data_IF_075011058079
#
_entry.id   IF_075011058079
#
_cell.length_a   1.000
_cell.length_b   1.000
_cell.length_c   1.000
_cell.angle_alpha   90.00
_cell.angle_beta   90.00
_cell.angle_gamma   90.00
#
_symmetry.space_group_name_H-M   'P 1'
#
loop_
_entity.id
_entity.type
_entity.pdbx_description
1 polymer ?
#
# COMPACT_ATOMS: atom_id res chain seq x y z
N UNK A 1 14.18 3.95 -0.49
CA UNK A 1 14.49 3.12 0.19
C UNK A 1 13.34 1.98 0.78
N UNK A 2 13.59 1.07 0.66
CA UNK A 2 12.45 -0.31 1.30
C UNK A 2 12.22 -0.08 2.51
N UNK A 3 11.54 -0.18 2.94
CA UNK A 3 10.44 0.05 4.50
C UNK A 3 11.26 -1.41 5.32
N UNK A 4 11.80 -2.50 4.32
CA UNK A 4 13.01 -3.02 5.48
C UNK A 4 14.47 -2.56 5.51
N UNK A 5 14.53 -1.71 4.76
CA UNK A 5 15.84 -1.15 4.91
C UNK A 5 16.38 -0.45 6.07
N UNK A 6 14.90 0.58 5.57
CA UNK A 6 14.48 1.85 6.95
C UNK A 6 14.80 1.39 7.87
N UNK A 7 13.45 -0.05 7.86
CA UNK A 7 13.33 -0.40 9.30
C UNK A 7 14.49 -0.63 10.25
N UNK A 8 15.45 -1.46 9.19
CA UNK A 8 16.46 -1.64 10.05
C UNK A 8 17.87 -1.02 10.46
N UNK A 9 17.82 0.24 9.70
CA UNK A 9 18.39 1.93 9.98
C UNK A 9 17.43 1.93 11.51
N UNK A 10 16.57 2.67 11.04
CA UNK A 10 16.35 3.52 12.20
C UNK A 10 15.33 2.75 13.02
N UNK A 11 15.05 1.48 13.10
CA UNK A 11 14.31 1.00 13.93
C UNK A 11 14.88 0.77 15.47
N UNK A 12 14.43 0.84 16.89
CA UNK A 12 14.66 0.41 17.89
C UNK A 12 15.68 -0.96 18.13
N UNK A 13 16.51 -0.92 19.43
CA UNK A 13 17.35 -2.18 19.18
C UNK A 13 16.34 -3.71 19.26
N UNK A 14 15.26 -3.74 19.47
CA UNK A 14 14.45 -4.71 19.93
C UNK A 14 14.23 -4.95 18.16
N UNK A 15 14.00 -4.14 17.41
CA UNK A 15 13.99 -4.64 15.53
C UNK A 15 15.05 -4.88 14.78
N UNK A 16 16.43 -4.45 15.40
CA UNK A 16 17.62 -4.54 15.19
C UNK A 16 17.66 -6.47 15.67
N UNK A 17 17.49 -6.48 16.55
CA UNK A 17 17.47 -8.08 16.76
C UNK A 17 17.07 -9.24 16.19
N UNK A 18 15.77 -8.94 15.84
CA UNK A 18 14.65 -9.81 15.00
C UNK A 18 15.32 -9.64 13.42
N UNK A 19 16.02 -8.59 13.13
CA UNK A 19 16.27 -8.63 11.60
C UNK A 19 17.58 -9.24 11.92
N UNK A 20 18.60 -9.08 12.67
CA UNK A 20 20.23 -10.23 12.77
C UNK A 20 19.26 -11.69 12.97
N UNK A 21 18.24 -11.84 13.83
CA UNK A 21 17.59 -13.03 13.64
C UNK A 21 17.02 -13.65 12.74
N UNK A 22 16.49 -13.08 12.07
CA UNK A 22 15.49 -13.33 10.78
C UNK A 22 17.11 -13.55 9.80
N UNK A 23 18.09 -12.62 9.53
CA UNK A 23 19.65 -12.77 8.75
C UNK A 23 20.05 -13.97 9.15
N UNK A 24 20.47 -14.55 10.47
CA UNK A 24 20.83 -15.86 10.39
C UNK A 24 19.94 -16.64 10.23
N UNK A 25 18.68 -17.01 10.12
CA UNK A 25 17.80 -17.98 9.74
C UNK A 25 17.31 -18.28 8.93
N UNK A 26 17.77 -17.10 7.34
CA UNK A 26 18.13 -17.38 6.16
C UNK A 26 19.44 -17.98 5.88
N UNK A 27 20.30 -17.07 6.47
CA UNK A 27 21.45 -18.16 6.12
C UNK A 27 21.66 -19.88 6.52
N UNK A 28 21.06 -20.31 7.58
CA UNK A 28 20.76 -21.34 8.04
C UNK A 28 20.16 -22.12 7.49
N UNK A 29 18.90 -21.23 6.33
CA UNK A 29 18.11 -21.90 5.18
C UNK A 29 19.12 -22.00 4.28
N UNK A 30 20.45 -21.14 3.91
CA UNK A 30 20.89 -21.31 2.50
C UNK A 30 21.82 -22.62 2.57
N UNK A 31 22.19 -22.48 3.71
CA UNK A 31 23.45 -23.39 4.34
C UNK A 31 22.52 -25.05 3.98
N UNK A 32 21.33 -25.12 4.48
CA UNK A 32 21.27 -26.59 4.24
C UNK A 32 20.60 -26.97 3.31
N UNK A 33 20.17 -25.87 2.53
CA UNK A 33 19.91 -26.36 0.80
C UNK A 33 21.15 -26.89 0.28
N UNK A 34 22.15 -25.64 0.33
CA UNK A 34 24.22 -26.61 0.10
C UNK A 34 23.94 -27.78 -0.10
N UNK A 35 23.87 -27.77 1.49
CA UNK A 35 24.54 -29.03 1.83
C UNK A 35 23.54 -30.19 1.68
N UNK A 36 22.44 -30.36 1.31
CA UNK A 36 21.02 -30.95 0.66
C UNK A 36 21.73 -31.23 -0.86
N UNK A 37 22.11 -30.36 -1.54
CA UNK A 37 22.54 -30.15 -3.00
C UNK A 37 23.41 -31.38 -3.51
N UNK A 38 24.59 -30.97 -2.53
CA UNK A 38 25.89 -32.21 -2.21
C UNK A 38 25.60 -33.19 -1.85
N UNK A 39 24.58 -33.63 -1.77
CA UNK A 39 24.49 -34.96 -0.46
C UNK A 39 24.87 -35.55 0.40
N UNK A 40 25.18 -34.49 1.35
CA UNK A 40 26.00 -34.59 2.65
C UNK A 40 25.00 -34.88 3.25
N UNK A 41 23.34 -33.92 3.44
CA UNK A 41 22.52 -34.00 4.31
C UNK A 41 20.77 -35.44 3.56
N UNK A 42 20.64 -35.79 3.81
CA UNK A 42 19.25 -36.40 3.62
C UNK A 42 18.20 -35.75 2.83
N UNK A 43 17.49 -35.93 1.89
CA UNK A 43 16.25 -35.21 0.93
C UNK A 43 15.69 -35.09 2.11
N UNK A 44 15.18 -35.75 3.26
CA UNK A 44 14.01 -35.24 4.52
C UNK A 44 14.24 -33.78 5.39
N UNK A 45 15.71 -33.43 4.88
CA UNK A 45 16.10 -32.41 5.41
C UNK A 45 15.22 -30.81 4.40
N UNK A 46 14.73 -31.02 3.51
CA UNK A 46 14.01 -30.13 2.75
C UNK A 46 12.89 -29.36 3.63
N UNK A 47 12.55 -30.63 4.47
CA UNK A 47 11.46 -29.84 5.38
C UNK A 47 11.73 -28.31 6.10
N UNK A 48 13.12 -28.79 6.69
CA UNK A 48 14.00 -28.19 7.30
C UNK A 48 14.19 -26.23 6.94
N UNK A 49 14.53 -26.62 5.10
CA UNK A 49 14.80 -25.53 4.78
C UNK A 49 13.40 -24.76 4.65
N UNK A 50 12.34 -25.29 4.16
CA UNK A 50 11.00 -24.32 3.78
C UNK A 50 10.75 -23.83 5.75
N UNK A 51 11.05 -24.35 7.08
CA UNK A 51 10.70 -23.95 8.28
C UNK A 51 11.34 -22.71 8.83
N UNK A 52 12.36 -22.61 8.50
CA UNK A 52 13.73 -21.75 8.61
C UNK A 52 13.28 -20.58 7.57
N UNK A 53 13.54 -21.30 6.25
CA UNK A 53 13.41 -19.60 5.29
C UNK A 53 11.86 -19.27 5.84
N UNK A 54 10.73 -19.78 5.64
CA UNK A 54 9.17 -19.16 6.11
C UNK A 54 9.40 -18.57 7.35
N UNK A 55 9.77 -19.10 8.70
CA UNK A 55 10.52 -18.38 9.44
C UNK A 55 10.77 -16.50 9.48
N UNK A 56 12.19 -16.92 8.99
CA UNK A 56 12.68 -15.69 8.31
C UNK A 56 11.74 -14.68 7.76
N UNK A 57 11.37 -15.50 6.85
CA UNK A 57 10.25 -13.96 5.77
C UNK A 57 9.20 -13.90 6.79
N UNK A 58 8.58 -14.51 7.91
CA UNK A 58 7.45 -13.93 8.29
C UNK A 58 7.53 -12.77 9.47
N UNK A 59 9.15 -13.15 10.04
CA UNK A 59 10.44 -11.69 10.83
C UNK A 59 10.21 -10.68 9.89
N UNK A 60 11.00 -10.92 9.28
CA UNK A 60 11.00 -9.67 8.11
C UNK A 60 9.34 -8.72 7.06
N UNK A 61 8.67 -9.86 7.11
CA UNK A 61 6.90 -9.44 7.09
C UNK A 61 6.95 -8.47 8.42
N UNK A 62 6.96 -9.05 9.26
CA UNK A 62 6.39 -8.34 10.86
C UNK A 62 6.76 -7.19 11.41
N UNK A 63 8.76 -7.27 10.69
CA UNK A 63 9.34 -5.71 10.62
C UNK A 63 9.21 -4.88 9.95
N UNK A 64 8.71 -4.81 8.85
CA UNK A 64 8.07 -4.43 7.42
C UNK A 64 6.50 -3.24 7.70
N UNK A 65 6.09 -4.52 8.85
CA UNK A 65 4.56 -3.80 8.93
C UNK A 65 4.71 -2.77 10.58
N UNK A 66 5.98 -2.89 11.29
CA UNK A 66 5.63 -2.30 12.43
C UNK A 66 6.14 -0.98 11.96
N UNK A 67 7.59 -0.60 10.92
CA UNK A 67 8.26 0.62 10.35
C UNK A 67 6.43 0.86 9.82
N UNK A 68 5.84 0.80 8.72
CA UNK A 68 4.59 0.68 8.47
C UNK A 68 3.40 1.06 9.66
N UNK A 69 3.59 1.02 10.67
CA UNK A 69 2.57 1.83 11.73
C UNK A 69 3.58 3.04 11.97
N UNK A 70 4.69 3.17 12.58
CA UNK A 70 5.41 3.81 12.96
C UNK A 70 5.33 5.19 12.03
N UNK A 71 5.71 4.95 10.84
CA UNK A 71 5.87 6.51 9.70
C UNK A 71 4.20 6.37 9.87
N UNK A 72 2.74 5.89 9.83
CA UNK A 72 1.66 5.97 10.14
C UNK A 72 0.95 7.21 11.06
N UNK A 73 1.94 6.51 12.24
CA UNK A 73 1.46 7.53 13.39
C UNK A 73 2.55 9.10 13.27
N UNK A 74 3.50 8.96 12.82
CA UNK A 74 3.86 10.36 12.46
C UNK A 74 3.20 11.48 11.75
N UNK A 75 2.94 11.07 10.88
CA UNK A 75 1.75 11.49 9.98
C UNK A 75 0.88 11.82 10.38
N UNK A 76 -0.02 11.04 11.60
CA UNK A 76 -1.11 11.66 12.33
C UNK A 76 -0.82 12.14 12.92
N UNK A 77 0.14 12.38 13.90
CA UNK A 77 1.16 13.47 14.86
C UNK A 77 0.97 14.68 14.08
N UNK A 78 1.48 14.25 12.91
CA UNK A 78 1.67 16.08 11.79
C UNK A 78 0.20 16.52 11.67
N UNK A 79 -0.50 15.91 11.57
CA UNK A 79 -2.04 16.31 11.10
C UNK A 79 -2.79 16.97 12.23
N UNK A 80 -2.53 15.91 13.83
CA UNK A 80 -3.02 16.61 14.59
C UNK A 80 -2.05 18.16 14.95
N UNK A 81 -1.21 18.12 14.94
CA UNK A 81 -0.33 19.70 15.42
C UNK A 81 -1.14 20.67 14.13
N UNK A 82 -1.40 21.06 13.18
CA UNK A 82 -2.33 21.48 12.37
C UNK A 82 -3.76 21.86 12.81
N UNK A 83 -4.31 20.33 13.20
CA UNK A 83 -5.91 20.31 14.10
C UNK A 83 -6.04 21.13 15.18
N UNK A 84 -4.83 21.17 16.40
CA UNK A 84 -4.58 22.07 17.20
C UNK A 84 -4.60 23.41 17.26
N UNK A 85 -3.67 23.60 16.15
CA UNK A 85 -3.79 25.23 15.62
C UNK A 85 -4.66 25.86 15.14
N UNK A 86 -5.58 24.77 14.30
CA UNK A 86 -7.02 25.39 14.29
C UNK A 86 -7.81 25.71 14.79
N UNK A 87 -7.92 25.06 15.96
CA UNK A 87 -8.85 25.18 16.96
C UNK A 87 -8.81 26.56 17.47
N UNK A 88 -7.22 26.93 17.80
CA UNK A 88 -6.69 28.71 18.04
C UNK A 88 -7.42 29.39 17.36
N UNK A 89 -6.83 29.29 15.85
CA UNK A 89 -7.45 30.33 14.65
C UNK A 89 -8.50 29.36 13.67
N UNK A 90 -9.55 30.08 13.46
CA UNK A 90 -10.65 29.27 12.05
C UNK A 90 -10.55 29.60 10.92
N UNK A 91 -9.41 30.58 10.67
CA UNK A 91 -9.51 31.20 9.19
C UNK A 91 -9.12 30.00 7.83
N UNK A 92 -8.41 28.92 8.36
CA UNK A 92 -8.05 27.64 7.78
C UNK A 92 -8.56 26.42 7.72
N UNK A 93 -10.16 25.99 7.85
CA UNK A 93 -10.25 24.71 8.28
C UNK A 93 -10.41 23.82 6.64
N UNK A 94 -9.96 24.60 5.08
CA UNK A 94 -9.97 23.80 4.54
C UNK A 94 -8.61 23.26 4.14
N UNK A 95 -7.28 24.13 4.59
CA UNK A 95 -6.14 23.93 4.94
C UNK A 95 -6.05 22.01 5.68
N UNK A 96 -7.08 22.25 6.68
CA UNK A 96 -7.09 20.71 7.33
C UNK A 96 -7.98 19.91 5.90
N UNK A 97 -9.06 20.03 5.81
CA UNK A 97 -9.44 18.67 4.72
C UNK A 97 -7.95 18.75 3.25
N UNK A 98 -7.73 19.64 3.03
CA UNK A 98 -7.06 19.22 2.12
C UNK A 98 -5.90 18.46 2.56
N UNK A 99 -5.22 18.70 3.71
CA UNK A 99 -4.14 17.97 4.26
C UNK A 99 -4.57 16.48 4.31
N UNK A 100 -5.91 15.97 5.12
CA UNK A 100 -6.29 14.86 5.79
C UNK A 100 -6.46 14.18 4.33
N UNK A 101 -7.16 15.04 3.46
CA UNK A 101 -7.09 14.15 1.86
C UNK A 101 -6.53 13.88 1.47
N UNK A 102 -5.14 14.18 1.17
CA UNK A 102 -3.89 13.75 0.44
C UNK A 102 -3.52 13.24 1.13
N UNK A 103 -3.46 12.70 2.62
CA UNK A 103 -3.28 12.03 3.34
C UNK A 103 -3.35 10.51 3.02
N UNK A 104 -5.07 10.29 2.84
CA UNK A 104 -5.65 9.53 2.25
C UNK A 104 -5.97 9.12 1.07
N UNK A 105 -6.05 9.74 0.19
CA UNK A 105 -5.28 9.77 -1.29
C UNK A 105 -3.90 9.06 -1.15
N UNK A 106 -2.96 9.32 -0.73
CA UNK A 106 -1.44 8.52 -0.29
C UNK A 106 -1.51 7.35 0.11
N UNK A 107 -2.17 7.47 0.89
CA UNK A 107 -2.55 6.07 1.77
C UNK A 107 -3.08 5.15 0.51
N UNK A 108 -3.97 5.35 -0.08
CA UNK A 108 -4.98 4.11 -1.16
C UNK A 108 -3.68 4.72 -2.06
N UNK A 109 -3.24 5.61 -2.60
CA UNK A 109 -2.44 5.09 -3.94
C UNK A 109 -1.08 4.08 -3.63
N UNK A 110 -0.68 4.10 -2.34
CA UNK A 110 0.51 2.71 -1.96
C UNK A 110 -0.06 2.00 -1.80
N UNK A 111 -1.46 1.67 -1.36
CA UNK A 111 -2.52 0.42 -1.29
C UNK A 111 -2.20 -0.07 -2.64
N UNK A 112 -3.02 0.54 -3.28
CA UNK A 112 -2.99 0.71 -5.10
C UNK A 112 -1.95 -0.22 -5.30
N UNK A 113 -0.82 0.71 -5.25
CA UNK A 113 0.47 -0.06 -6.19
C UNK A 113 1.14 -1.06 -5.34
N UNK A 114 0.53 -1.46 -3.99
CA UNK A 114 1.35 -3.14 -3.35
C UNK A 114 0.09 -3.73 -3.71
N UNK A 115 -1.08 -3.64 -3.82
CA UNK A 115 -1.86 -4.73 -4.23
C UNK A 115 -1.83 -5.31 -5.92
N UNK A 116 -1.59 -4.15 -7.21
CA UNK A 116 -1.00 -4.38 -8.43
C UNK A 116 0.02 -5.60 -7.80
N UNK A 117 1.41 -5.07 -7.50
CA UNK A 117 2.55 -5.62 -7.67
C UNK A 117 2.39 -7.18 -6.56
N UNK A 118 1.41 -7.37 -5.73
CA UNK A 118 1.15 -8.50 -5.27
C UNK A 118 0.57 -9.67 -6.06
N UNK A 119 -0.63 -8.88 -6.34
CA UNK A 119 -1.54 -9.35 -7.51
C UNK A 119 -0.42 -10.09 -8.69
N UNK A 120 0.45 -9.24 -9.54
CA UNK A 120 1.58 -9.90 -10.46
C UNK A 120 2.41 -10.86 -10.09
N UNK A 121 2.55 -10.55 -8.81
CA UNK A 121 3.48 -11.92 -8.09
C UNK A 121 2.40 -13.57 -7.81
N UNK A 122 1.32 -13.15 -7.06
CA UNK A 122 0.74 -14.32 -7.75
C UNK A 122 0.14 -14.98 -8.59
N UNK A 123 -0.16 -14.29 -9.40
CA UNK A 123 -0.12 -14.74 -11.17
C UNK A 123 1.12 -15.34 -11.70
N UNK A 124 2.31 -14.79 -11.55
CA UNK A 124 3.54 -15.22 -11.90
C UNK A 124 3.71 -16.82 -11.01
N UNK A 125 3.40 -16.81 -9.84
CA UNK A 125 3.56 -17.85 -9.10
C UNK A 125 2.41 -19.16 -9.73
N UNK A 126 1.26 -18.84 -10.09
CA UNK A 126 0.10 -19.71 -10.56
C UNK A 126 0.45 -20.01 -12.06
N UNK A 127 0.83 -19.56 -12.69
CA UNK A 127 1.21 -19.64 -13.58
C UNK A 127 2.80 -20.73 -14.20
N UNK A 128 3.93 -19.87 -13.08
CA UNK A 128 4.89 -21.43 -12.78
C UNK A 128 4.65 -22.46 -12.35
N UNK A 129 3.65 -22.87 -11.66
CA UNK A 129 3.15 -24.10 -11.29
C UNK A 129 2.16 -24.91 -12.10
N UNK A 130 1.21 -24.12 -13.07
CA UNK A 130 0.91 -24.75 -14.11
C UNK A 130 2.47 -25.21 -15.28
N UNK A 131 3.26 -24.52 -15.43
CA UNK A 131 3.93 -24.30 -16.48
C UNK A 131 4.78 -25.65 -15.64
N UNK A 132 5.09 -26.08 -14.14
CA UNK A 132 5.68 -27.05 -13.92
C UNK A 132 5.04 -28.38 -14.36
N UNK A 133 3.72 -28.30 -13.97
CA UNK A 133 3.19 -29.46 -13.78
C UNK A 133 2.90 -30.03 -15.14
N UNK A 134 3.14 -29.17 -16.44
CA UNK A 134 3.35 -29.52 -18.15
C UNK A 134 4.54 -29.81 -18.30
N UNK A 135 5.32 -29.34 -18.01
CA UNK A 135 6.84 -30.35 -18.42
C UNK A 135 7.19 -31.31 -17.65
N UNK A 136 6.77 -31.68 -16.28
CA UNK A 136 6.57 -32.74 -15.33
C UNK A 136 6.03 -34.15 -16.14
N UNK A 137 4.91 -33.99 -16.66
CA UNK A 137 4.22 -34.99 -17.60
C UNK A 137 4.84 -35.04 -19.23
N UNK A 138 5.82 -33.88 -19.30
CA UNK A 138 6.43 -34.65 -20.56
C UNK A 138 7.75 -34.94 -20.70
N UNK A 139 8.24 -34.64 -19.49
CA UNK A 139 9.45 -35.28 -19.37
C UNK A 139 9.17 -37.18 -18.75
N UNK A 140 8.09 -37.44 -18.70
CA UNK A 140 7.93 -38.86 -17.95
C UNK A 140 8.06 -39.05 -16.67
N UNK A 141 8.17 -37.82 -16.08
CA UNK A 141 8.26 -38.09 -14.50
C UNK A 141 7.33 -38.06 -13.44
N UNK A 142 5.85 -37.97 -14.28
CA UNK A 142 4.65 -37.30 -13.47
C UNK A 142 3.57 -38.69 -14.40
N UNK A 143 2.43 -38.46 -13.56
CA UNK A 143 1.39 -39.57 -13.80
C UNK A 143 0.48 -38.36 -14.25
N UNK A 144 -0.23 -38.65 -15.52
CA UNK A 144 -1.54 -37.80 -15.81
C UNK A 144 -2.51 -36.93 -14.62
N UNK A 145 -2.87 -37.98 -13.64
CA UNK A 145 -3.37 -37.55 -12.51
C UNK A 145 -2.52 -36.35 -11.78
N UNK A 146 -1.17 -36.40 -11.27
CA UNK A 146 -0.09 -35.49 -10.63
C UNK A 146 -0.17 -34.36 -11.39
N UNK A 147 -0.07 -34.17 -12.91
CA UNK A 147 -0.13 -33.30 -14.01
C UNK A 147 -1.45 -32.12 -13.71
N UNK A 148 -2.64 -33.03 -13.79
CA UNK A 148 -3.48 -32.30 -13.77
C UNK A 148 -4.28 -31.83 -12.45
N UNK A 149 -4.02 -32.50 -11.21
CA UNK A 149 -3.90 -31.32 -9.95
C UNK A 149 -3.02 -30.50 -10.00
N UNK A 150 -1.93 -30.06 -10.42
CA UNK A 150 -1.10 -29.16 -10.45
C UNK A 150 -1.53 -28.08 -11.33
N UNK A 151 -2.11 -28.04 -12.74
CA UNK A 151 -2.26 -27.54 -13.22
C UNK A 151 -3.69 -26.96 -12.57
N UNK A 152 -4.76 -27.57 -12.68
CA UNK A 152 -6.16 -27.32 -11.52
C UNK A 152 -5.82 -25.89 -10.90
N UNK A 153 -4.74 -26.56 -9.65
CA UNK A 153 -4.07 -25.96 -8.51
C UNK A 153 -3.60 -24.77 -9.17
N UNK A 154 -3.17 -24.60 -10.23
CA UNK A 154 -2.56 -23.22 -10.62
C UNK A 154 -3.03 -22.40 -11.27
N UNK A 155 -5.42 -22.98 -12.19
CA UNK A 155 -5.73 -22.42 -12.14
C UNK A 155 -6.50 -21.57 -11.08
N UNK A 156 -6.64 -22.31 -10.11
CA UNK A 156 -7.10 -21.44 -8.92
C UNK A 156 -6.39 -20.60 -8.54
N UNK A 157 -5.37 -20.67 -8.50
CA UNK A 157 -4.19 -19.45 -8.12
C UNK A 157 -4.65 -18.40 -9.08
N UNK A 158 -4.91 -18.61 -10.07
CA UNK A 158 -5.13 -17.59 -11.32
C UNK A 158 -6.24 -16.71 -11.24
N UNK A 159 -7.19 -17.51 -10.80
CA UNK A 159 -8.56 -16.87 -10.39
C UNK A 159 -8.81 -15.82 -9.09
N UNK A 160 -8.28 -16.29 -8.24
CA UNK A 160 -7.72 -15.41 -7.16
C UNK A 160 -7.24 -14.23 -7.59
N UNK A 161 -5.82 -14.27 -8.62
CA UNK A 161 -5.18 -13.11 -8.94
C UNK A 161 -6.19 -11.99 -9.61
N UNK A 162 -7.15 -12.79 -10.64
CA UNK A 162 -8.01 -12.18 -11.24
C UNK A 162 -8.47 -11.39 -10.15
N UNK A 163 -9.10 -12.09 -8.79
CA UNK A 163 -9.90 -11.16 -7.78
C UNK A 163 -9.55 -10.25 -7.77
N UNK A 164 -7.76 -10.12 -7.54
CA UNK A 164 -7.39 -9.19 -6.80
C UNK A 164 -7.17 -8.06 -7.50
N UNK A 165 -6.95 -8.20 -9.20
CA UNK A 165 -7.49 -7.20 -10.22
C UNK A 165 -8.77 -6.49 -9.97
N UNK A 166 -9.79 -7.19 -9.50
CA UNK A 166 -10.99 -6.31 -9.57
C UNK A 166 -10.88 -5.30 -7.90
N UNK A 167 -10.20 -5.91 -7.02
CA UNK A 167 -10.18 -4.79 -6.00
C UNK A 167 -8.63 -3.95 -6.59
N UNK A 168 -8.13 -3.82 -6.84
CA UNK A 168 -7.02 -3.03 -7.68
C UNK A 168 -7.78 -2.05 -8.72
N UNK A 169 -8.74 -2.56 -9.15
CA UNK A 169 -9.52 -1.63 -10.08
C UNK A 169 -10.46 -0.76 -9.47
N UNK A 170 -11.21 -1.24 -8.25
CA UNK A 170 -12.17 -0.70 -7.39
C UNK A 170 -11.32 0.49 -6.76
N UNK A 171 -10.39 0.22 -5.93
CA UNK A 171 -9.54 1.21 -5.30
C UNK A 171 -9.05 2.20 -6.17
N UNK A 172 -8.54 2.36 -7.16
CA UNK A 172 -7.71 2.93 -7.85
C UNK A 172 -8.99 3.81 -8.60
N UNK A 173 -9.75 3.56 -9.12
CA UNK A 173 -11.30 4.42 -9.48
C UNK A 173 -11.50 5.53 -7.97
N UNK A 174 -11.49 4.52 -6.49
CA UNK A 174 -11.54 5.81 -5.40
C UNK A 174 -10.38 6.72 -5.20
N UNK A 175 -9.22 6.22 -5.60
CA UNK A 175 -8.03 7.49 -5.67
C UNK A 175 -8.52 8.70 -6.82
N UNK A 176 -8.79 8.18 -8.06
CA UNK A 176 -9.28 9.29 -8.96
C UNK A 176 -9.83 9.97 -8.43
N UNK A 177 -11.35 9.69 -7.66
CA UNK A 177 -12.16 10.54 -6.75
C UNK A 177 -11.58 11.51 -6.10
N UNK A 178 -10.92 10.83 -5.35
CA UNK A 178 -10.32 11.67 -4.15
C UNK A 178 -9.26 12.83 -4.77
N UNK A 179 -8.44 12.60 -6.04
CA UNK A 179 -7.63 13.21 -6.64
C UNK A 179 -8.89 14.68 -6.87
N UNK A 180 -9.86 14.43 -7.73
CA UNK A 180 -11.04 15.21 -8.41
C UNK A 180 -11.68 16.22 -7.22
N UNK A 181 -11.48 15.25 -5.82
CA UNK A 181 -12.41 16.74 -4.36
C UNK A 181 -11.00 17.10 -4.50
N UNK A 182 -9.75 16.50 -4.36
CA UNK A 182 -8.81 18.05 -3.81
C UNK A 182 -8.45 18.55 -4.78
N UNK A 183 -8.35 18.54 -5.84
CA UNK A 183 -8.42 19.47 -6.88
C UNK A 183 -9.34 20.60 -7.14
N UNK A 184 -10.50 20.23 -6.39
CA UNK A 184 -12.04 21.65 -5.82
C UNK A 184 -11.63 22.03 -4.55
N UNK A 185 -11.16 21.44 -3.83
CA UNK A 185 -10.96 22.18 -2.06
C UNK A 185 -9.24 22.98 -2.42
N UNK A 186 -8.73 22.57 -3.59
CA UNK A 186 -7.25 23.52 -3.35
C UNK A 186 -7.80 24.89 -4.45
N UNK A 187 -8.91 24.87 -5.11
CA UNK A 187 -9.45 25.78 -6.21
C UNK A 187 -10.22 26.99 -5.12
N UNK A 188 -10.94 26.18 -4.35
CA UNK A 188 -11.89 26.62 -3.18
C UNK A 188 -10.64 27.74 -1.93
N UNK A 189 -9.90 27.15 -2.03
CA UNK A 189 -8.71 27.69 -0.94
C UNK A 189 -8.14 28.71 -1.83
N UNK A 190 -7.51 28.42 -3.45
CA UNK A 190 -7.42 29.56 -3.85
C UNK A 190 -8.39 31.15 -4.06
N UNK A 191 -9.28 30.89 -4.38
CA UNK A 191 -10.63 31.46 -4.40
C UNK A 191 -10.68 32.21 -3.31
N UNK A 192 -10.72 31.67 -1.76
CA UNK A 192 -10.72 32.52 -0.25
C UNK A 192 -9.09 33.54 -0.24
N UNK A 193 -8.11 32.98 -0.76
CA UNK A 193 -7.07 33.71 -0.43
C UNK A 193 -6.87 34.72 -1.51
N UNK A 194 -7.09 34.44 -2.56
CA UNK A 194 -7.66 35.76 -3.75
C UNK A 194 -8.39 37.47 -3.25
N UNK A 195 -9.91 36.29 -2.61
CA UNK A 195 -10.82 37.36 -2.09
C UNK A 195 -10.11 38.03 -0.77
N UNK A 196 -9.26 37.39 0.02
CA UNK A 196 -8.79 37.90 1.33
C UNK A 196 -7.81 39.03 0.82
N UNK A 197 -7.04 38.82 -0.05
CA UNK A 197 -6.28 39.93 -0.65
C UNK A 197 -6.65 41.27 -1.77
N UNK A 198 -7.80 41.06 -1.12
CA UNK A 198 -8.68 42.57 -1.73
C UNK A 198 -8.77 43.54 -0.63
N UNK A 199 -8.16 44.52 -1.16
CA UNK A 199 -8.18 46.10 -0.01
C UNK A 199 -9.36 46.36 0.66
N UNK A 200 -9.38 46.53 1.84
CA UNK A 200 -10.53 46.76 3.13
C UNK A 200 -11.38 48.13 2.32
N UNK A 201 -10.33 49.38 1.42
CA UNK A 201 -11.09 50.01 0.56
C UNK A 201 -12.26 49.93 -0.36
N UNK A 202 -12.38 48.75 -0.49
CA UNK A 202 -13.63 48.06 -1.39
C UNK A 202 -14.24 47.05 -0.99
N UNK A 203 -14.51 47.15 0.20
CA UNK A 203 -15.54 46.28 1.08
C UNK A 203 -17.06 45.89 0.44
N UNK A 204 -17.40 46.57 -0.06
CA UNK A 204 -18.89 46.15 -0.88
C UNK A 204 -18.39 45.04 -2.30
N UNK A 205 -17.21 45.21 -2.96
CA UNK A 205 -16.71 44.28 -4.14
C UNK A 205 -16.14 43.37 -3.34
N UNK A 206 -15.53 42.94 -2.07
CA UNK A 206 -15.41 41.87 -1.43
C UNK A 206 -16.21 41.16 -0.94
N UNK A 207 -17.37 42.48 -0.36
CA UNK A 207 -19.02 41.26 0.10
C UNK A 207 -19.31 40.39 -1.05
N UNK A 208 -19.76 41.25 -2.22
CA UNK A 208 -20.31 40.59 -3.54
C UNK A 208 -19.65 39.63 -4.35
N UNK A 209 -18.01 39.50 -3.98
CA UNK A 209 -17.43 38.74 -4.92
C UNK A 209 -17.75 36.82 -3.54
N UNK A 210 -17.73 37.56 -2.02
CA UNK A 210 -17.50 36.23 -0.98
C UNK A 210 -19.41 35.88 -1.50
N UNK A 211 -20.36 36.46 -2.08
CA UNK A 211 -21.68 36.13 -2.06
C UNK A 211 -21.50 35.34 -3.76
N UNK A 212 -20.89 35.72 -4.42
CA UNK A 212 -20.79 35.12 -5.56
C UNK A 212 -20.12 33.45 -5.26
N UNK A 213 -18.89 33.52 -4.97
CA UNK A 213 -18.06 32.17 -4.68
C UNK A 213 -19.31 31.69 -3.55
N UNK A 214 -19.77 31.80 -2.28
CA UNK A 214 -21.13 31.13 -2.10
C UNK A 214 -21.77 30.72 -2.63
N UNK A 215 -22.34 31.22 -3.33
CA UNK A 215 -23.24 30.67 -4.47
C UNK A 215 -22.68 29.94 -5.81
N UNK A 216 -21.85 29.54 -6.14
CA UNK A 216 -20.99 28.47 -7.19
C UNK A 216 -20.48 27.72 -5.79
N UNK A 217 -20.12 27.69 -4.64
CA UNK A 217 -20.42 26.44 -4.15
C UNK A 217 -21.37 26.08 -3.55
N UNK A 218 -22.46 26.26 -3.14
CA UNK A 218 -23.74 26.07 -2.94
C UNK A 218 -24.40 25.13 -3.90
N UNK A 219 -24.12 25.69 -5.37
CA UNK A 219 -24.48 25.18 -6.51
C UNK A 219 -23.59 23.74 -7.12
N UNK A 220 -22.48 23.89 -6.62
CA UNK A 220 -21.61 22.72 -6.96
C UNK A 220 -21.66 21.54 -5.71
N UNK A 221 -21.98 21.81 -4.16
CA UNK A 221 -22.69 20.80 -3.70
C UNK A 221 -23.90 20.56 -3.45
N UNK A 222 -24.65 21.68 -3.39
CA UNK A 222 -26.27 21.72 -3.31
C UNK A 222 -26.56 21.28 -4.84
N UNK A 223 -26.15 20.67 -5.70
CA UNK A 223 -26.34 20.31 -6.98
C UNK A 223 -26.71 18.68 -6.80
N UNK A 224 -26.27 18.12 -5.81
CA UNK A 224 -26.33 16.83 -5.66
C UNK A 224 -28.26 17.00 -5.15
N UNK A 225 -28.98 17.08 -6.39
CA UNK A 225 -30.01 16.34 -6.23
C UNK A 225 -30.26 15.43 -7.24
N UNK A 226 -30.80 13.99 -6.17
CA UNK A 226 -30.92 13.05 -7.42
C UNK A 226 -30.76 12.59 -8.01
#
# INVERSE_FOLDING_TARGET
>A
MSNLIKGIITGGKIVKRFAIAAGVLALASAIIAYCVDKKVLPYNSIVVIWILGGASALILIGISSYQMLIDQEEAAVEIKKVEDKIKESPTKSWELGRMKLESYLNRNLKQVQSIFVWTVIVMLFGFAVIWYGIIKLYQGGGSVDAAMLTTVSGLIIEVIGGSFLLIYKSTMKQAKEYVTVLERINAVGMSVQILDSISQNESKLQDQARAEIAKQLLELYGGIKK
#
